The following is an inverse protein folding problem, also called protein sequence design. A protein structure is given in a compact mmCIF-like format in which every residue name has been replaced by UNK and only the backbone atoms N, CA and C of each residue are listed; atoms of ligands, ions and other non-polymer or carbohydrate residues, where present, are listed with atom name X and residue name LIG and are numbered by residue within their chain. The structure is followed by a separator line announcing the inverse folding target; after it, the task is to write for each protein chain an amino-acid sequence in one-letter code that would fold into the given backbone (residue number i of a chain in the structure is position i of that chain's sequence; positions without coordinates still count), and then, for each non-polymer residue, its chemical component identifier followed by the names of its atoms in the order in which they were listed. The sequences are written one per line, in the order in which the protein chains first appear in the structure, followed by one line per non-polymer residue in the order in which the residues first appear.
data_IF_049247371343
#
_entry.id   IF_049247371343
#
_cell.length_a   1.000
_cell.length_b   1.000
_cell.length_c   1.000
_cell.angle_alpha   90.00
_cell.angle_beta   90.00
_cell.angle_gamma   90.00
#
_symmetry.space_group_name_H-M   'P 1'
#
loop_
_entity.id
_entity.type
_entity.pdbx_description
1 polymer ?
#
# COMPACT_ATOMS: atom_id res chain seq x y z
N UNK A 1 -53.52 -36.47 -26.47
CA UNK A 1 -52.20 -35.12 -26.72
C UNK A 1 -51.28 -34.65 -25.56
N UNK A 2 -51.51 -35.05 -24.46
CA UNK A 2 -50.83 -35.46 -22.61
C UNK A 2 -49.48 -35.76 -22.93
N UNK A 3 -48.86 -36.85 -23.88
CA UNK A 3 -47.18 -37.30 -23.98
C UNK A 3 -46.62 -36.56 -25.00
N UNK A 4 -47.01 -35.92 -25.56
CA UNK A 4 -46.09 -34.55 -26.64
C UNK A 4 -45.65 -33.73 -25.37
N UNK A 5 -46.06 -32.64 -24.71
CA UNK A 5 -46.06 -31.78 -23.89
C UNK A 5 -44.76 -31.73 -23.01
N UNK A 6 -44.74 -33.21 -22.58
CA UNK A 6 -43.76 -33.67 -21.78
C UNK A 6 -41.84 -34.08 -21.92
N UNK A 7 -42.26 -34.22 -23.57
CA UNK A 7 -40.66 -34.45 -24.04
C UNK A 7 -40.31 -33.11 -24.65
N UNK A 8 -41.52 -31.86 -24.95
CA UNK A 8 -40.80 -30.60 -25.20
C UNK A 8 -40.13 -29.47 -23.74
N UNK A 9 -41.00 -30.03 -22.83
CA UNK A 9 -40.67 -29.61 -21.54
C UNK A 9 -39.02 -29.86 -20.79
N UNK A 10 -38.55 -31.52 -20.93
CA UNK A 10 -37.72 -32.00 -20.91
C UNK A 10 -36.17 -31.19 -21.53
N UNK A 11 -36.87 -31.03 -22.94
CA UNK A 11 -35.50 -30.42 -23.73
C UNK A 11 -34.82 -29.16 -23.32
N UNK A 12 -36.15 -28.20 -22.50
CA UNK A 12 -35.52 -26.99 -21.73
C UNK A 12 -35.23 -26.92 -20.89
N UNK A 13 -35.19 -27.67 -19.87
CA UNK A 13 -34.35 -27.76 -18.23
C UNK A 13 -32.80 -28.07 -19.14
N UNK A 14 -32.69 -29.09 -19.95
CA UNK A 14 -31.28 -29.57 -20.51
C UNK A 14 -29.86 -28.11 -20.85
N UNK A 15 -30.47 -27.29 -21.13
CA UNK A 15 -29.98 -26.39 -21.55
C UNK A 15 -29.80 -25.14 -20.53
N UNK A 16 -30.13 -25.23 -19.10
CA UNK A 16 -30.20 -24.45 -18.16
C UNK A 16 -29.42 -24.44 -17.61
N UNK A 17 -28.41 -25.36 -17.59
CA UNK A 17 -26.94 -25.81 -16.52
C UNK A 17 -25.72 -25.29 -17.17
N UNK A 18 -25.57 -24.19 -17.91
CA UNK A 18 -24.50 -24.07 -18.08
C UNK A 18 -23.33 -23.89 -17.19
N UNK A 19 -22.40 -24.41 -16.78
CA UNK A 19 -21.66 -24.50 -15.56
C UNK A 19 -20.98 -22.89 -15.45
N UNK A 20 -21.76 -21.74 -14.54
CA UNK A 20 -20.84 -21.24 -14.56
C UNK A 20 -19.24 -21.12 -14.63
N UNK A 21 -18.75 -21.00 -15.22
CA UNK A 21 -17.26 -21.43 -15.18
C UNK A 21 -16.60 -19.83 -15.02
N UNK A 22 -16.43 -19.39 -13.61
CA UNK A 22 -15.83 -18.46 -13.36
C UNK A 22 -14.69 -18.39 -13.29
N UNK A 23 -14.15 -17.68 -14.20
CA UNK A 23 -12.46 -17.73 -14.49
C UNK A 23 -11.59 -17.26 -13.07
N UNK A 24 -11.24 -18.18 -12.23
CA UNK A 24 -10.27 -18.15 -11.24
C UNK A 24 -9.57 -16.97 -11.58
N UNK A 25 -9.94 -15.66 -10.86
CA UNK A 25 -9.10 -14.50 -10.37
C UNK A 25 -8.16 -15.19 -9.68
N UNK A 26 -6.74 -14.91 -10.65
CA UNK A 26 -6.00 -14.99 -9.58
C UNK A 26 -5.18 -13.95 -8.81
N UNK A 27 -5.81 -13.65 -7.29
CA UNK A 27 -5.19 -12.53 -6.89
C UNK A 27 -3.73 -12.27 -6.53
N UNK A 28 -2.45 -10.73 -6.94
CA UNK A 28 -1.90 -10.72 -6.62
C UNK A 28 -1.39 -11.23 -5.34
N UNK A 29 -0.11 -12.05 -5.34
CA UNK A 29 0.55 -12.76 -3.92
C UNK A 29 1.70 -11.22 -3.59
N UNK A 30 1.77 -10.26 -2.47
CA UNK A 30 2.70 -9.58 -2.22
C UNK A 30 3.61 -10.28 -1.11
N UNK A 31 5.21 -9.77 -1.28
CA UNK A 31 5.59 -9.47 -0.11
C UNK A 31 5.68 -8.45 0.70
N UNK A 32 5.59 -8.55 2.65
CA UNK A 32 5.45 -7.72 3.30
C UNK A 32 6.35 -6.26 2.67
N UNK A 33 6.40 -5.00 2.37
CA UNK A 33 6.79 -3.75 2.48
C UNK A 33 8.21 -3.73 3.71
N UNK A 34 9.58 -3.73 3.66
CA UNK A 34 10.19 -2.78 5.06
C UNK A 34 11.14 -2.40 3.96
N UNK A 35 11.44 -0.92 4.58
CA UNK A 35 12.87 -0.29 4.63
C UNK A 35 12.91 0.67 5.58
N UNK A 36 14.65 0.91 5.72
CA UNK A 36 15.01 1.56 6.70
C UNK A 36 15.06 3.87 6.58
N UNK A 37 14.76 4.32 7.07
CA UNK A 37 14.62 5.88 7.01
C UNK A 37 16.06 6.05 6.61
N UNK A 38 16.04 6.31 5.51
CA UNK A 38 17.43 7.70 5.22
C UNK A 38 17.24 9.42 4.93
N UNK A 39 18.15 9.90 5.58
CA UNK A 39 17.74 11.04 5.85
C UNK A 39 19.18 12.20 5.04
N UNK A 40 19.08 13.37 4.71
CA UNK A 40 20.18 14.01 4.09
C UNK A 40 19.24 15.35 4.31
N UNK A 41 20.27 15.80 5.22
CA UNK A 41 20.08 17.30 5.99
C UNK A 41 20.92 18.89 5.57
N UNK A 42 19.88 19.56 4.80
CA UNK A 42 20.50 21.01 4.21
C UNK A 42 20.20 21.98 5.12
N UNK A 43 20.19 21.90 6.67
CA UNK A 43 19.82 23.01 7.61
C UNK A 43 18.31 22.41 8.27
N UNK A 44 17.37 23.54 7.62
CA UNK A 44 15.77 23.43 8.30
C UNK A 44 15.28 22.04 7.06
N UNK A 45 15.86 22.20 5.95
CA UNK A 45 15.06 21.44 4.82
C UNK A 45 15.52 20.12 4.89
N UNK A 46 15.15 19.10 5.26
CA UNK A 46 15.48 17.90 5.46
C UNK A 46 14.73 17.16 4.14
N UNK A 47 15.57 16.26 3.67
CA UNK A 47 15.09 15.28 2.98
C UNK A 47 14.96 13.61 3.35
N UNK A 48 13.93 13.34 3.28
CA UNK A 48 13.43 11.87 3.86
C UNK A 48 13.62 10.86 2.44
N UNK A 49 14.44 9.33 2.21
CA UNK A 49 14.45 8.67 1.09
C UNK A 49 14.23 7.64 2.05
N UNK A 50 13.88 6.19 1.43
CA UNK A 50 14.02 4.85 1.90
C UNK A 50 15.36 4.72 1.22
N UNK A 51 15.58 3.45 2.68
CA UNK A 51 17.67 2.82 2.42
C UNK A 51 16.67 1.11 2.35
N UNK A 52 17.62 0.58 2.00
CA UNK A 52 17.57 -0.83 2.42
C UNK A 52 15.92 -1.43 1.77
N UNK A 53 15.29 -1.05 1.10
CA UNK A 53 13.92 -1.42 0.25
C UNK A 53 14.00 -3.13 -0.16
N UNK A 54 12.97 -3.47 0.68
CA UNK A 54 12.78 -5.19 0.81
C UNK A 54 11.29 -4.95 0.08
N UNK A 55 10.56 -6.11 -0.06
CA UNK A 55 9.34 -6.61 -0.42
C UNK A 55 8.70 -5.42 -1.53
N UNK A 56 7.37 -5.87 -1.56
CA UNK A 56 6.37 -4.76 -2.42
C UNK A 56 6.30 -3.38 -1.66
N UNK A 57 6.44 -2.49 -2.04
CA UNK A 57 6.17 -1.17 -1.30
C UNK A 57 5.05 -0.42 -2.72
N UNK A 58 3.49 -0.10 -1.79
CA UNK A 58 3.34 0.44 -3.09
C UNK A 58 2.94 2.01 -2.52
N UNK A 59 2.89 2.40 -1.50
CA UNK A 59 2.63 3.82 -0.89
C UNK A 59 3.92 3.56 0.61
N UNK A 60 4.62 4.92 0.70
CA UNK A 60 5.69 5.44 1.46
C UNK A 60 5.16 6.52 2.47
N UNK A 61 4.54 6.81 3.39
CA UNK A 61 3.89 8.02 4.08
C UNK A 61 4.97 8.26 5.24
N UNK A 62 4.98 9.62 5.12
CA UNK A 62 6.26 10.09 6.28
C UNK A 62 5.49 10.98 7.37
N UNK A 63 5.53 10.66 8.63
CA UNK A 63 5.21 11.72 9.56
C UNK A 63 6.80 12.28 10.14
N UNK A 64 7.11 13.96 9.57
CA UNK A 64 8.07 14.69 10.33
C UNK A 64 8.30 14.50 11.86
N UNK A 65 7.38 14.30 12.97
CA UNK A 65 7.36 14.33 14.08
C UNK A 65 7.93 15.56 14.39
N UNK A 66 7.31 16.75 14.07
CA UNK A 66 6.83 17.89 14.67
C UNK A 66 5.68 18.01 15.20
N UNK A 67 4.80 17.62 15.08
CA UNK A 67 3.03 17.21 16.17
C UNK A 67 2.29 18.28 14.95
N UNK A 68 2.56 18.99 13.51
CA UNK A 68 2.19 20.00 12.33
C UNK A 68 0.96 19.13 11.84
N UNK A 69 1.19 17.75 11.83
CA UNK A 69 0.06 16.76 10.92
C UNK A 69 0.27 16.94 9.43
N UNK A 70 1.39 17.47 8.66
CA UNK A 70 2.08 17.69 7.50
C UNK A 70 2.71 16.64 6.87
N UNK A 71 2.04 15.27 7.31
CA UNK A 71 2.27 14.42 6.39
C UNK A 71 3.01 14.48 4.95
N UNK A 72 4.31 13.80 4.34
CA UNK A 72 4.72 13.54 3.35
C UNK A 72 4.13 11.99 2.59
N UNK A 73 3.82 12.08 1.37
CA UNK A 73 3.98 10.56 0.79
C UNK A 73 4.99 10.88 -0.36
N UNK A 74 5.84 9.66 -0.55
CA UNK A 74 6.78 9.19 -1.91
C UNK A 74 7.94 8.67 -1.47
N UNK A 75 8.42 7.98 -2.15
CA UNK A 75 9.46 7.06 -1.61
C UNK A 75 11.22 8.48 -1.59
N UNK A 76 10.29 9.32 -2.17
CA UNK A 76 11.85 10.85 -1.50
C UNK A 76 10.76 12.08 -1.51
N UNK A 77 11.18 12.70 -0.58
CA UNK A 77 10.00 13.74 -0.07
C UNK A 77 11.43 14.78 1.05
N UNK A 78 10.74 15.77 0.10
CA UNK A 78 11.49 17.04 1.34
C UNK A 78 10.87 18.09 2.36
N UNK A 79 11.03 18.33 3.85
CA UNK A 79 9.88 18.69 4.42
C UNK A 79 11.07 19.67 5.33
N UNK A 80 10.52 20.87 5.44
CA UNK A 80 11.24 22.56 5.93
C UNK A 80 10.34 22.21 7.43
N UNK A 81 11.34 22.02 8.29
CA UNK A 81 11.47 22.21 9.81
C UNK A 81 11.45 23.68 9.84
N UNK A 82 10.71 24.54 10.92
CA UNK A 82 10.60 25.86 11.43
C UNK A 82 11.65 26.29 12.87
N UNK A 83 12.16 24.95 13.25
CA UNK A 83 13.24 25.35 14.33
C UNK A 83 14.13 24.13 14.31
N UNK A 84 14.99 24.34 14.53
CA UNK A 84 16.62 22.98 14.79
C UNK A 84 15.65 22.15 16.42
N UNK A 85 15.73 21.11 16.18
CA UNK A 85 15.60 20.32 17.21
C UNK A 85 15.97 18.73 17.05
N UNK A 86 15.60 18.03 18.28
CA UNK A 86 15.44 16.37 17.58
C UNK A 86 13.88 16.30 17.25
N UNK A 87 13.87 15.66 16.78
CA UNK A 87 12.60 15.01 15.88
C UNK A 87 12.86 13.24 15.41
N UNK A 88 11.45 12.45 16.27
CA UNK A 88 11.31 11.45 15.71
C UNK A 88 10.35 11.16 14.08
N UNK A 89 10.76 10.95 13.32
CA UNK A 89 10.34 10.82 12.14
C UNK A 89 9.78 8.83 11.99
N UNK A 90 8.71 9.42 11.74
CA UNK A 90 8.02 7.90 11.29
C UNK A 90 7.89 7.40 9.77
N UNK A 91 8.17 6.55 9.50
CA UNK A 91 7.68 6.21 8.04
C UNK A 91 6.57 4.96 8.60
N UNK A 92 5.75 5.24 7.49
CA UNK A 92 4.41 4.12 6.97
C UNK A 92 4.75 3.49 5.83
N UNK A 93 4.68 2.24 5.64
CA UNK A 93 4.88 1.63 4.45
C UNK A 93 3.63 0.63 4.15
N UNK A 94 2.83 0.87 3.13
CA UNK A 94 2.07 -0.19 2.59
C UNK A 94 1.99 -0.51 1.34
N UNK A 95 1.66 -1.44 1.16
CA UNK A 95 1.49 -2.62 -0.59
C UNK A 95 0.17 -2.67 -0.88
N UNK A 96 -0.12 -3.08 -1.65
CA UNK A 96 -1.19 -3.06 -2.58
C UNK A 96 -2.44 -4.45 -1.47
N UNK A 97 -1.72 -5.69 -1.21
CA UNK A 97 -2.37 -6.58 0.00
C UNK A 97 -2.87 -5.66 0.88
N UNK A 98 -2.72 -4.28 1.43
CA UNK A 98 -2.58 -3.57 2.68
C UNK A 98 -1.68 -4.41 3.72
N UNK A 99 -0.33 -4.82 2.99
CA UNK A 99 0.91 -5.65 4.22
C UNK A 99 1.01 -3.90 4.85
N UNK A 100 1.97 -3.57 6.01
CA UNK A 100 1.92 -2.54 6.63
C UNK A 100 3.19 -2.81 7.44
N UNK A 101 4.43 -1.94 7.15
CA UNK A 101 5.83 -1.61 7.83
C UNK A 101 5.65 -0.57 8.49
N UNK A 102 6.21 -0.13 9.85
CA UNK A 102 6.35 0.99 10.54
C UNK A 102 7.49 0.77 10.84
N UNK A 103 8.54 2.43 10.76
CA UNK A 103 9.48 2.43 11.74
C UNK A 103 9.75 3.90 12.11
N UNK A 104 10.80 3.91 12.80
CA UNK A 104 10.64 5.21 13.23
C UNK A 104 12.64 5.70 13.89
N UNK A 105 12.72 6.39 13.24
CA UNK A 105 13.68 7.10 13.43
C UNK A 105 14.15 8.73 13.78
N UNK A 106 15.12 8.69 15.09
CA UNK A 106 15.38 9.98 15.74
C UNK A 106 16.64 10.85 14.83
N UNK A 107 16.25 12.00 14.44
CA UNK A 107 17.25 13.08 13.72
C UNK A 107 17.31 14.24 14.54
N UNK A 108 18.31 14.95 14.44
CA UNK A 108 18.81 16.11 14.95
C UNK A 108 18.90 17.27 13.20
N UNK A 109 18.12 18.33 13.95
CA UNK A 109 17.76 19.10 12.56
C UNK A 109 18.70 20.41 13.30
N UNK A 110 19.24 20.96 12.05
CA UNK A 110 20.14 22.20 12.51
C UNK A 110 20.05 23.29 11.55
N UNK A 111 20.85 24.75 12.18
CA UNK A 111 20.53 25.48 11.15
C UNK A 111 21.97 25.85 10.25
#
# INVERSE_FOLDING_TARGET
MLQRCFCMLVLLVMMACEPFDLEKKNFPTCVPPKAAIGVSIGRLDVTFFLENQEGDIGVAGWDPGDGKGKGRVGTRVTYTYEKAGEYNVTLVLANECDDKFTTTRKITVQN
#
